data_IF_495382739907
#
_entry.id   IF_495382739907
#
_cell.length_a   1.000
_cell.length_b   1.000
_cell.length_c   1.000
_cell.angle_alpha   90.00
_cell.angle_beta   90.00
_cell.angle_gamma   90.00
#
_symmetry.space_group_name_H-M   'P 1'
#
loop_
_entity.id
_entity.type
_entity.pdbx_description
1 polymer ?
#
# COMPACT_ATOMS: atom_id res chain seq x y z
N UNK A 1 -9.38 1.49 5.39
CA UNK A 1 -9.51 1.14 4.02
C UNK A 1 -11.34 1.01 4.07
N UNK A 2 -11.78 1.64 2.76
CA UNK A 2 -13.20 1.26 2.44
C UNK A 2 -12.95 0.01 1.65
N UNK A 3 -13.73 -1.07 2.37
CA UNK A 3 -13.77 -2.44 1.77
C UNK A 3 -14.43 -2.55 -0.06
N UNK A 4 -14.99 -1.40 -0.12
CA UNK A 4 -16.40 -1.49 -1.38
C UNK A 4 -15.20 -0.91 -2.54
N UNK A 5 -14.66 0.47 -2.31
CA UNK A 5 -13.67 0.59 -2.90
C UNK A 5 -12.35 -0.23 -3.17
N UNK A 6 -12.05 -0.24 -4.31
CA UNK A 6 -10.69 -0.94 -5.01
C UNK A 6 -9.26 0.06 -4.52
N UNK A 7 -8.50 -0.79 -4.31
CA UNK A 7 -7.08 -0.46 -4.09
C UNK A 7 -6.42 1.06 -4.26
N UNK A 8 -6.64 1.08 -5.81
CA UNK A 8 -6.19 2.28 -6.34
C UNK A 8 -6.86 3.11 -5.75
N UNK A 9 -8.50 2.98 -5.73
CA UNK A 9 -9.43 4.48 -5.33
C UNK A 9 -8.81 4.87 -3.78
N UNK A 10 -8.68 3.84 -3.25
CA UNK A 10 -8.56 3.76 -1.59
C UNK A 10 -7.28 4.72 -1.59
N UNK A 11 -6.11 4.71 -2.60
CA UNK A 11 -5.08 4.93 -2.08
C UNK A 11 -5.12 6.22 -2.69
N UNK A 12 -5.51 6.82 -4.01
CA UNK A 12 -5.94 7.99 -4.24
C UNK A 12 -6.68 8.90 -3.41
N UNK A 13 -7.84 8.03 -2.63
CA UNK A 13 -8.74 9.28 -1.40
C UNK A 13 -8.09 9.49 -0.14
N UNK A 14 -6.96 8.70 0.17
CA UNK A 14 -6.19 8.73 1.12
C UNK A 14 -4.94 10.30 1.02
N UNK A 15 -4.06 9.45 -0.77
CA UNK A 15 -3.38 10.86 -1.08
C UNK A 15 -4.07 12.50 -1.12
N UNK A 16 -5.33 12.48 -1.50
CA UNK A 16 -6.51 13.40 -1.28
C UNK A 16 -6.52 13.85 0.02
N UNK A 17 -6.73 13.14 0.75
CA UNK A 17 -6.63 13.39 2.40
C UNK A 17 -5.76 14.04 2.81
N UNK A 18 -4.47 13.63 2.61
CA UNK A 18 -3.25 14.67 2.47
C UNK A 18 -3.27 15.60 1.98
N UNK A 19 -3.84 15.89 1.42
CA UNK A 19 -3.77 17.20 0.23
C UNK A 19 -2.74 17.11 -1.02
N UNK A 20 -2.27 15.67 -0.95
CA UNK A 20 -1.43 15.43 -2.17
C UNK A 20 -2.44 15.24 -3.41
N UNK A 21 -2.29 15.76 -4.31
CA UNK A 21 -2.51 15.78 -5.81
C UNK A 21 -2.07 14.91 -6.44
N UNK A 22 -1.99 13.40 -6.29
CA UNK A 22 -1.25 12.55 -7.26
C UNK A 22 -1.88 12.20 -8.77
N UNK A 23 -1.24 11.88 -9.60
CA UNK A 23 -1.78 11.51 -11.03
C UNK A 23 -2.01 10.61 -10.44
N UNK A 24 -2.17 9.25 -11.83
CA UNK A 24 -2.65 8.09 -11.79
C UNK A 24 -1.35 6.98 -12.10
N UNK A 25 -0.37 7.95 -12.70
CA UNK A 25 1.14 7.42 -12.76
C UNK A 25 1.67 6.74 -11.48
N UNK A 26 2.13 8.22 -10.64
CA UNK A 26 2.24 8.34 -9.09
C UNK A 26 1.74 7.16 -7.96
N UNK A 27 0.51 7.39 -8.28
CA UNK A 27 -0.68 5.88 -7.47
C UNK A 27 -0.27 5.05 -7.80
N UNK A 28 0.12 4.66 -8.95
CA UNK A 28 0.51 3.52 -9.35
C UNK A 28 1.80 2.72 -9.38
N UNK A 29 3.02 3.64 -9.11
CA UNK A 29 4.24 3.16 -8.56
C UNK A 29 3.99 2.86 -7.42
N UNK A 30 3.40 3.57 -6.49
CA UNK A 30 3.37 3.49 -4.96
C UNK A 30 2.33 2.15 -4.79
N UNK A 31 1.84 1.46 -5.80
CA UNK A 31 1.20 -0.03 -5.75
C UNK A 31 2.08 -0.68 -6.97
N UNK A 32 2.80 -0.30 -7.39
CA UNK A 32 4.19 -1.26 -7.71
C UNK A 32 4.89 -1.62 -6.78
N UNK A 33 5.20 -0.75 -6.07
CA UNK A 33 6.18 -0.50 -5.08
C UNK A 33 6.21 -1.73 -3.94
N UNK A 34 4.62 -2.17 -3.32
CA UNK A 34 4.38 -3.15 -2.84
C UNK A 34 3.62 -4.03 -3.49
N UNK A 35 3.91 -4.50 -4.68
CA UNK A 35 3.35 -6.14 -5.80
C UNK A 35 1.34 -5.93 -5.63
N UNK A 36 1.47 -4.60 -5.93
CA UNK A 36 -0.55 -4.03 -5.90
C UNK A 36 -0.64 -3.57 -6.53
N UNK A 37 0.05 -3.53 -7.91
CA UNK A 37 -0.48 -2.53 -9.25
C UNK A 37 -1.29 -3.28 -10.12
N UNK A 38 -0.75 -5.09 -10.33
CA UNK A 38 -1.83 -6.04 -11.12
C UNK A 38 -2.85 -6.20 -10.69
N UNK A 39 -3.31 -6.52 -9.28
CA UNK A 39 -4.43 -5.91 -8.56
C UNK A 39 -5.48 -4.74 -8.29
N UNK A 40 -5.01 -3.75 -8.80
CA UNK A 40 -5.29 -2.20 -8.06
C UNK A 40 -6.71 -1.84 -8.40
N UNK A 41 -7.72 -2.34 -8.87
CA UNK A 41 -9.05 -2.55 -9.35
C UNK A 41 -9.86 -3.51 -8.91
N UNK A 42 -8.95 -4.36 -7.70
CA UNK A 42 -9.63 -5.97 -7.10
C UNK A 42 -10.05 -4.67 -5.63
N UNK A 43 -11.78 -5.14 -5.36
CA UNK A 43 -12.01 -4.25 -4.37
C UNK A 43 -11.58 -5.03 -3.20
N UNK A 44 -10.89 -3.92 -2.17
CA UNK A 44 -10.27 -4.45 -0.49
C UNK A 44 -11.12 -5.17 0.11
N UNK A 45 -12.39 -4.87 0.14
CA UNK A 45 -12.88 -6.34 0.71
C UNK A 45 -12.84 -7.66 0.45
N UNK A 46 -12.04 -8.13 -1.31
CA UNK A 46 -11.54 -9.36 -1.18
C UNK A 46 -10.02 -9.29 -1.25
N UNK A 47 -9.58 -8.72 -0.43
CA UNK A 47 -8.02 -8.82 -0.05
C UNK A 47 -7.80 -9.80 0.95
N UNK A 48 -6.56 -10.17 0.95
CA UNK A 48 -6.24 -11.06 1.93
C UNK A 48 -5.57 -10.34 3.02
N UNK A 49 -5.17 -10.87 4.62
CA UNK A 49 -4.60 -9.89 5.25
C UNK A 49 -3.04 -9.22 4.99
N UNK A 50 -2.23 -10.24 3.92
CA UNK A 50 -1.15 -9.60 3.65
C UNK A 50 -1.09 -8.88 2.45
N UNK A 51 -2.37 -8.43 1.56
CA UNK A 51 -2.64 -7.41 0.45
C UNK A 51 -3.11 -6.19 1.38
N UNK A 52 -3.83 -6.33 2.16
CA UNK A 52 -4.30 -5.10 3.50
C UNK A 52 -2.74 -4.41 3.55
N UNK A 53 -1.74 -5.49 4.86
CA UNK A 53 -0.82 -5.01 4.74
C UNK A 53 0.20 -4.11 3.83
N UNK A 54 -0.05 -4.65 2.65
CA UNK A 54 0.42 -4.16 1.18
C UNK A 54 0.23 -2.39 1.31
N UNK A 55 -1.00 -2.64 1.17
CA UNK A 55 -1.77 -1.30 0.70
C UNK A 55 -1.78 -0.44 2.14
N UNK A 56 -1.65 -0.69 3.34
CA UNK A 56 -1.56 0.09 4.14
C UNK A 56 0.21 0.44 3.94
N UNK A 57 1.27 0.13 3.83
CA UNK A 57 2.48 0.05 3.27
C UNK A 57 2.83 1.02 2.28
N UNK A 58 1.48 1.41 1.24
CA UNK A 58 1.56 1.85 0.14
C UNK A 58 1.26 3.36 0.65
N UNK A 59 0.39 3.31 1.39
CA UNK A 59 -0.80 4.35 1.93
C UNK A 59 0.16 5.23 2.49
N UNK A 60 1.03 4.59 3.48
CA UNK A 60 2.20 5.00 4.54
C UNK A 60 3.40 6.02 3.87
N UNK A 61 3.89 5.46 2.45
CA UNK A 61 4.79 5.69 1.98
C UNK A 61 4.07 7.03 0.72
N UNK A 62 2.91 7.06 0.73
CA UNK A 62 2.37 8.60 0.62
C UNK A 62 2.88 10.10 0.79
N UNK A 63 3.22 10.90 -0.05
CA UNK A 63 4.43 11.99 0.25
C UNK A 63 5.66 11.92 0.56
N UNK A 64 6.06 10.55 0.47
CA UNK A 64 7.65 10.68 0.69
C UNK A 64 8.10 11.20 1.79
N UNK A 65 7.43 10.52 3.07
CA UNK A 65 7.90 11.06 4.31
C UNK A 65 9.25 10.94 4.78
N UNK A 66 9.55 11.84 5.44
CA UNK A 66 11.34 12.12 6.20
C UNK A 66 11.49 10.84 7.31
N UNK A 67 10.33 10.20 7.70
CA UNK A 67 10.54 9.51 9.25
C UNK A 67 8.82 8.91 8.89
N UNK A 68 9.75 7.98 8.60
CA UNK A 68 8.69 6.31 9.08
C UNK A 68 8.46 5.46 10.07
N UNK A 69 7.38 5.52 10.62
CA UNK A 69 7.38 4.61 12.06
C UNK A 69 6.05 3.58 11.80
N UNK A 70 6.54 1.84 11.55
CA UNK A 70 6.00 1.07 11.76
C UNK A 70 5.79 0.50 12.92
N UNK A 71 4.56 -0.35 13.05
CA UNK A 71 4.53 -0.84 13.91
C UNK A 71 3.99 -2.45 14.03
N UNK A 72 4.56 -3.31 14.18
CA UNK A 72 4.30 -4.54 13.70
C UNK A 72 4.37 -4.45 11.58
N UNK A 73 4.60 -4.02 11.13
CA UNK A 73 4.40 -4.02 10.02
C UNK A 73 4.19 -5.11 9.00
N UNK A 74 4.77 -6.43 9.42
CA UNK A 74 4.87 -7.46 8.80
C UNK A 74 4.05 -9.16 9.65
N UNK A 75 3.07 -8.24 10.76
CA UNK A 75 2.00 -9.27 11.87
C UNK A 75 0.99 -9.95 10.88
N UNK A 76 0.44 -11.25 10.69
CA UNK A 76 -0.18 -11.91 9.90
C UNK A 76 -0.16 -12.48 8.30
N UNK A 77 1.33 -12.14 7.69
CA UNK A 77 2.03 -12.40 6.74
C UNK A 77 2.42 -13.84 6.54
N UNK A 78 2.14 -14.99 5.73
CA UNK A 78 2.98 -15.88 5.73
C UNK A 78 4.65 -15.52 5.35
N UNK A 79 5.44 -16.74 5.26
CA UNK A 79 6.18 -16.56 5.13
C UNK A 79 7.11 -15.86 3.66
N UNK A 80 6.75 -15.88 3.24
CA UNK A 80 7.02 -15.22 1.39
C UNK A 80 6.52 -13.67 1.79
N UNK A 81 5.57 -13.67 1.98
CA UNK A 81 5.47 -12.22 2.15
C UNK A 81 5.95 -11.61 3.44
N UNK A 82 6.57 -11.93 4.40
CA UNK A 82 7.66 -11.51 5.47
C UNK A 82 8.72 -11.47 4.24
N UNK A 83 9.59 -12.07 4.18
CA UNK A 83 10.42 -11.86 2.99
C UNK A 83 10.37 -11.07 2.29
N UNK A 84 9.00 -10.38 0.97
CA UNK A 84 9.28 -9.80 0.66
C UNK A 84 8.94 -8.26 1.06
N UNK A 85 8.38 -7.85 1.88
CA UNK A 85 8.18 -6.71 2.91
C UNK A 85 9.06 -6.61 3.07
N UNK A 86 10.08 -7.13 3.60
CA UNK A 86 11.22 -7.29 4.51
C UNK A 86 12.51 -6.86 3.70
N UNK A 87 12.30 -6.84 2.41
CA UNK A 87 13.14 -6.43 1.02
C UNK A 87 12.97 -5.22 0.74
N UNK A 88 11.55 -4.74 0.59
CA UNK A 88 11.00 -4.24 0.47
C UNK A 88 11.08 -2.35 1.44
N UNK A 89 11.42 -3.18 3.11
CA UNK A 89 11.94 -1.97 3.52
C UNK A 89 13.06 -2.01 3.59
N UNK A 90 14.00 -2.68 3.48
CA UNK A 90 15.74 -2.45 3.30
C UNK A 90 15.54 -1.47 1.99
N UNK A 91 15.10 -1.52 1.08
CA UNK A 91 15.03 -0.83 -0.49
C UNK A 91 14.65 0.64 -0.32
N UNK A 92 14.11 1.22 0.71
CA UNK A 92 13.71 2.43 1.05
C UNK A 92 14.52 3.21 2.01
#
# INVERSE_FOLDING_TARGET
>A
FYGHLDAYKNLKLIANMKGLSLDTERLNEYLSMVGLKDVKKKKVKNFSMGMKQRLSIAASLLGSPEILIWDEPINGLDPQGVIEIRSLIRFL
#
